data_IF_088297406140
#
_entry.id   IF_088297406140
#
_cell.length_a   1.000
_cell.length_b   1.000
_cell.length_c   1.000
_cell.angle_alpha   90.00
_cell.angle_beta   90.00
_cell.angle_gamma   90.00
#
_symmetry.space_group_name_H-M   'P 1'
#
loop_
_entity.id
_entity.type
_entity.pdbx_description
1 polymer ?
#
# COMPACT_ATOMS: atom_id res chain seq x y z
N UNK A 1 32.03 5.81 0.41
CA UNK A 1 31.77 4.15 0.88
C UNK A 1 30.48 3.82 0.08
N UNK A 2 30.18 2.71 -0.26
CA UNK A 2 28.34 2.66 -0.68
C UNK A 2 27.61 2.87 0.40
N UNK A 3 26.38 2.98 0.38
CA UNK A 3 25.47 3.19 1.37
C UNK A 3 24.64 2.00 1.65
N UNK A 4 24.64 1.53 2.99
CA UNK A 4 23.95 0.67 3.17
C UNK A 4 22.72 1.01 2.91
N UNK A 5 21.63 0.10 2.77
CA UNK A 5 20.04 -0.48 1.55
C UNK A 5 19.59 -1.04 2.54
N UNK A 6 18.14 -0.94 2.81
CA UNK A 6 17.02 -1.62 3.10
C UNK A 6 16.22 -1.80 2.24
N UNK A 7 15.71 -2.74 2.12
CA UNK A 7 14.04 -2.54 0.99
C UNK A 7 12.90 -3.49 2.17
N UNK A 8 12.07 -2.67 1.80
CA UNK A 8 10.86 -3.12 2.82
C UNK A 8 9.91 -3.74 1.60
N UNK A 9 9.74 -4.81 1.84
CA UNK A 9 8.86 -5.30 0.88
C UNK A 9 7.70 -6.19 1.34
N UNK A 10 6.82 -6.52 0.42
CA UNK A 10 5.71 -7.03 1.10
C UNK A 10 4.13 -7.36 0.44
N UNK A 11 3.44 -7.48 0.22
CA UNK A 11 2.07 -7.44 -0.49
C UNK A 11 0.92 -6.52 -0.02
N UNK A 12 0.13 -6.05 -1.06
CA UNK A 12 -0.69 -5.07 -0.91
C UNK A 12 -1.31 -5.08 0.64
N UNK A 13 -1.16 -3.77 1.41
CA UNK A 13 -2.27 -3.55 2.75
C UNK A 13 -1.11 -4.64 3.59
N UNK A 14 0.18 -5.42 3.82
CA UNK A 14 0.02 -5.18 4.70
C UNK A 14 0.94 -4.82 5.85
N UNK A 15 1.31 -3.21 5.63
CA UNK A 15 2.21 -2.63 6.40
C UNK A 15 2.70 -1.78 6.09
N UNK A 16 3.66 -2.05 5.53
CA UNK A 16 4.98 -1.30 4.80
C UNK A 16 5.12 -0.37 4.91
N UNK A 17 4.18 1.02 4.54
CA UNK A 17 4.53 2.22 4.81
C UNK A 17 3.89 2.43 6.10
N UNK A 18 3.04 1.84 6.87
CA UNK A 18 3.34 1.94 8.60
C UNK A 18 4.80 1.32 9.29
N UNK A 19 5.58 0.83 8.30
CA UNK A 19 7.04 0.11 8.89
C UNK A 19 7.58 1.22 8.81
N UNK A 20 7.91 1.57 7.23
CA UNK A 20 8.49 2.81 7.27
C UNK A 20 8.22 3.99 8.03
N UNK A 21 7.22 4.53 8.03
CA UNK A 21 6.67 5.09 9.08
C UNK A 21 7.42 5.51 10.71
N UNK A 22 7.02 3.94 11.12
CA UNK A 22 7.93 3.92 12.40
C UNK A 22 9.59 4.09 12.59
N UNK A 23 10.12 3.67 11.45
CA UNK A 23 11.46 3.39 11.34
C UNK A 23 12.15 5.03 11.08
N UNK A 24 11.32 6.04 10.43
CA UNK A 24 11.74 7.30 10.20
C UNK A 24 11.57 8.10 11.45
N UNK A 25 10.62 7.76 12.31
CA UNK A 25 10.35 8.28 13.48
C UNK A 25 10.98 7.48 14.79
N UNK A 26 12.01 6.20 14.63
CA UNK A 26 12.90 6.64 15.32
C UNK A 26 14.32 6.85 15.09
N UNK A 27 14.30 7.37 13.52
CA UNK A 27 15.55 7.76 13.16
C UNK A 27 15.75 9.30 14.11
N UNK A 28 14.79 9.98 14.41
CA UNK A 28 15.11 11.22 14.64
C UNK A 28 15.38 11.38 16.03
N UNK A 29 15.65 10.32 16.89
CA UNK A 29 16.27 10.27 17.88
C UNK A 29 17.96 9.81 17.22
N UNK A 30 18.15 9.02 16.53
CA UNK A 30 19.68 9.01 16.74
C UNK A 30 20.60 9.50 16.05
N UNK A 31 21.59 10.10 16.17
CA UNK A 31 22.37 11.43 15.94
C UNK A 31 23.07 11.21 15.09
N UNK A 32 23.51 10.10 14.63
CA UNK A 32 24.49 9.95 13.36
C UNK A 32 23.70 8.99 12.12
N UNK A 33 22.17 8.82 12.34
CA UNK A 33 21.47 8.49 10.91
C UNK A 33 21.02 9.36 10.46
N UNK A 34 21.76 9.27 9.17
CA UNK A 34 20.86 9.94 7.93
C UNK A 34 19.96 9.62 7.07
N UNK A 35 18.84 9.25 6.94
CA UNK A 35 17.95 8.07 6.14
C UNK A 35 17.63 8.92 4.63
N UNK A 36 18.14 8.12 3.74
CA UNK A 36 17.44 8.25 2.52
C UNK A 36 16.05 7.21 2.36
N UNK A 37 15.18 8.03 0.98
CA UNK A 37 13.73 6.60 1.36
C UNK A 37 14.05 6.78 -0.16
N UNK A 38 13.29 6.28 -0.56
CA UNK A 38 12.22 5.47 -1.92
C UNK A 38 11.27 4.95 -1.46
N UNK A 39 10.22 5.66 -1.92
CA UNK A 39 8.87 5.04 -2.26
C UNK A 39 8.06 4.73 -3.80
N UNK A 40 7.51 3.62 -3.67
CA UNK A 40 6.95 3.12 -4.93
C UNK A 40 5.77 3.20 -5.13
N UNK A 41 5.14 3.66 -5.51
CA UNK A 41 3.38 3.74 -5.30
C UNK A 41 2.91 3.21 -6.77
N UNK A 42 2.22 2.62 -7.03
CA UNK A 42 1.25 2.01 -8.13
C UNK A 42 0.53 3.07 -8.57
N UNK A 43 -0.09 3.97 -7.59
CA UNK A 43 -1.71 4.89 -8.15
C UNK A 43 -0.82 5.96 -8.50
N UNK A 44 -1.79 6.46 -9.56
CA UNK A 44 -1.47 8.08 -9.41
C UNK A 44 -1.90 8.69 -8.29
N UNK A 45 -2.74 8.35 -7.65
CA UNK A 45 -3.41 8.76 -6.07
C UNK A 45 -2.20 8.41 -5.07
N UNK A 46 -1.63 9.29 -4.41
CA UNK A 46 -0.23 9.49 -3.51
C UNK A 46 -2.06 9.32 -2.13
N UNK A 47 -2.48 8.55 -1.69
CA UNK A 47 -3.15 8.61 -0.96
C UNK A 47 -2.06 7.64 0.87
N UNK A 48 -1.21 7.55 0.44
CA UNK A 48 -0.53 6.96 1.18
C UNK A 48 0.48 7.74 1.22
N UNK A 49 1.15 9.15 0.53
CA UNK A 49 2.20 10.12 0.96
C UNK A 49 1.15 11.01 1.31
N UNK A 50 0.20 11.46 1.00
CA UNK A 50 -0.82 12.29 1.82
C UNK A 50 -1.44 12.10 2.97
N UNK A 51 -1.33 10.85 3.66
CA UNK A 51 -0.74 10.07 4.84
C UNK A 51 0.37 10.20 5.71
N UNK A 52 1.32 10.62 5.04
CA UNK A 52 3.06 10.47 5.19
C UNK A 52 3.25 12.23 5.55
N UNK A 53 2.37 12.78 4.57
CA UNK A 53 2.83 14.37 4.40
C UNK A 53 1.84 14.97 5.69
N UNK A 54 0.90 14.43 6.47
CA UNK A 54 0.30 14.76 7.62
C UNK A 54 1.06 14.35 8.71
N UNK A 55 1.77 13.49 8.99
CA UNK A 55 2.44 13.05 9.90
C UNK A 55 3.71 13.71 10.38
N UNK A 56 4.65 14.68 10.02
CA UNK A 56 5.44 15.57 9.99
C UNK A 56 7.01 14.72 10.00
N UNK A 57 6.86 13.48 9.31
CA UNK A 57 7.83 12.77 9.74
C UNK A 57 8.71 12.72 8.80
N UNK A 58 8.64 12.61 7.11
CA UNK A 58 9.04 13.59 5.97
C UNK A 58 8.71 14.61 5.14
N UNK A 59 9.34 15.48 5.30
CA UNK A 59 8.35 16.40 4.10
C UNK A 59 9.41 16.08 3.16
N UNK A 60 8.08 15.54 1.64
CA UNK A 60 8.54 15.20 0.13
C UNK A 60 9.04 16.09 -0.69
N UNK A 61 9.27 17.40 0.28
CA UNK A 61 10.20 18.38 -0.15
C UNK A 61 11.77 18.21 0.11
N UNK A 62 12.33 17.20 0.96
CA UNK A 62 13.80 16.32 1.62
C UNK A 62 14.06 16.11 0.35
N UNK A 63 15.66 16.73 0.45
CA UNK A 63 16.00 16.29 -0.45
C UNK A 63 17.01 14.94 -0.77
N UNK A 64 16.41 14.27 0.21
CA UNK A 64 16.79 12.65 0.53
C UNK A 64 15.46 11.52 0.66
N UNK A 65 14.44 12.40 -0.05
CA UNK A 65 13.18 11.54 -0.60
C UNK A 65 13.07 11.41 -1.58
N UNK A 66 12.35 10.67 -2.12
CA UNK A 66 12.10 10.46 -4.23
C UNK A 66 10.57 9.39 -4.11
N UNK A 67 10.06 9.59 -5.14
CA UNK A 67 9.35 8.55 -5.13
C UNK A 67 9.02 8.01 -6.68
N UNK A 68 8.81 6.64 -6.83
CA UNK A 68 8.95 6.25 -8.18
C UNK A 68 7.28 6.00 -8.19
N UNK A 69 6.83 6.57 -9.32
CA UNK A 69 4.79 6.57 -9.28
C UNK A 69 5.04 5.73 -10.57
N UNK A 70 3.53 5.27 -10.40
CA UNK A 70 3.20 4.82 -11.44
C UNK A 70 2.88 3.24 -12.11
N UNK A 71 4.54 2.49 -11.87
CA UNK A 71 5.11 1.23 -12.14
C UNK A 71 5.76 0.89 -11.32
N UNK A 72 5.15 -0.57 -10.88
CA UNK A 72 6.37 -1.64 -10.14
C UNK A 72 7.45 -1.02 -10.91
N UNK A 73 8.65 -0.79 -9.08
CA UNK A 73 9.69 -0.81 -9.29
C UNK A 73 10.71 -2.00 -10.06
N UNK A 74 10.20 -3.26 -10.17
CA UNK A 74 10.51 -4.22 -11.27
C UNK A 74 10.54 -4.33 -12.64
N UNK A 75 9.81 -3.07 -12.77
CA UNK A 75 9.40 -3.02 -14.55
C UNK A 75 10.50 -2.12 -15.14
N UNK A 76 11.17 -2.34 -16.22
CA UNK A 76 11.87 -1.64 -16.98
C UNK A 76 12.54 0.11 -17.07
N UNK A 77 10.74 0.13 -16.98
CA UNK A 77 10.86 1.66 -16.62
C UNK A 77 11.02 1.59 -15.62
N UNK A 78 10.21 0.98 -14.51
CA UNK A 78 10.35 1.53 -12.87
C UNK A 78 11.71 1.33 -12.48
N UNK A 79 12.98 0.39 -13.05
CA UNK A 79 13.91 0.10 -12.67
C UNK A 79 15.14 1.53 -13.23
N UNK A 80 14.89 1.95 -14.66
CA UNK A 80 15.49 3.37 -14.50
C UNK A 80 14.62 4.63 -14.00
N UNK A 81 13.13 4.96 -13.50
CA UNK A 81 13.22 6.09 -12.53
C UNK A 81 13.72 5.41 -11.16
N UNK A 82 13.90 4.24 -10.88
CA UNK A 82 14.60 3.28 -9.54
C UNK A 82 16.45 4.28 -9.22
N UNK A 83 17.08 3.83 -10.76
CA UNK A 83 18.18 4.63 -10.74
C UNK A 83 18.39 6.15 -10.73
N UNK A 84 17.40 6.59 -10.94
CA UNK A 84 17.11 8.49 -11.01
C UNK A 84 17.32 9.12 -10.07
N UNK A 85 15.79 8.22 -9.38
CA UNK A 85 15.46 8.33 -7.84
C UNK A 85 16.81 7.78 -7.01
N UNK A 86 17.65 6.90 -6.98
CA UNK A 86 18.92 6.94 -6.18
C UNK A 86 20.00 8.31 -6.31
N UNK A 87 20.33 8.64 -7.83
CA UNK A 87 21.14 9.18 -7.69
C UNK A 87 20.67 10.86 -7.00
N UNK A 88 19.33 11.09 -7.19
CA UNK A 88 18.57 12.21 -6.63
C UNK A 88 18.93 12.52 -4.89
N UNK A 89 18.44 11.11 -4.53
CA UNK A 89 18.49 11.25 -3.00
C UNK A 89 20.19 11.26 -2.16
N UNK A 90 21.34 10.70 -2.93
CA UNK A 90 22.35 10.30 -2.58
C UNK A 90 22.90 11.54 -2.97
N UNK A 91 22.41 12.60 -4.31
CA UNK A 91 23.25 13.99 -4.48
C UNK A 91 24.41 14.64 -3.59
N UNK A 92 24.00 14.78 -2.05
CA UNK A 92 24.24 15.65 -1.42
C UNK A 92 25.39 14.61 -0.87
N UNK A 93 25.49 13.50 -0.40
CA UNK A 93 26.63 12.73 0.21
C UNK A 93 25.97 12.60 1.51
N UNK A 94 25.16 13.18 2.06
CA UNK A 94 24.54 12.81 3.79
C UNK A 94 24.14 11.85 4.09
N UNK A 95 22.94 11.21 3.14
CA UNK A 95 22.85 9.84 3.38
C UNK A 95 23.51 8.84 4.20
N UNK A 96 23.53 7.88 4.97
CA UNK A 96 23.82 7.02 5.73
C UNK A 96 23.37 6.05 5.18
N UNK A 97 22.09 5.80 5.34
CA UNK A 97 21.09 4.83 5.07
C UNK A 97 20.18 4.91 4.21
N UNK A 98 19.76 3.55 2.94
CA UNK A 98 18.71 4.30 2.46
C UNK A 98 17.55 3.40 2.60
N UNK A 99 16.26 3.48 3.08
CA UNK A 99 15.66 2.70 3.02
C UNK A 99 14.53 2.50 1.93
N UNK A 100 14.23 1.33 0.93
CA UNK A 100 13.12 1.48 -0.05
C UNK A 100 12.15 0.96 0.19
N UNK A 101 10.93 1.74 -0.47
CA UNK A 101 9.50 1.16 0.05
C UNK A 101 9.38 0.42 -1.21
N UNK A 102 8.67 -1.05 -1.46
CA UNK A 102 7.96 -1.40 -3.18
C UNK A 102 6.73 -1.08 -2.94
N UNK A 103 6.27 -1.25 -4.12
CA UNK A 103 4.71 -1.33 -4.21
C UNK A 103 4.16 -2.53 -3.43
N UNK A 104 3.05 -3.15 -3.77
CA UNK A 104 2.73 -4.27 -3.22
C UNK A 104 2.82 -5.43 -4.07
N UNK A 105 2.54 -5.02 -5.67
CA UNK A 105 3.10 -6.00 -6.81
C UNK A 105 4.74 -5.99 -7.12
N UNK A 106 5.20 -5.74 -6.46
CA UNK A 106 6.79 -5.57 -7.15
C UNK A 106 7.81 -7.17 -6.72
N UNK A 107 7.98 -7.56 -8.23
CA UNK A 107 8.74 -8.72 -8.34
C UNK A 107 10.09 -8.67 -7.34
N UNK A 108 10.54 -9.18 -6.68
CA UNK A 108 11.56 -9.28 -5.50
C UNK A 108 13.17 -9.55 -6.91
N UNK A 109 13.49 -10.39 -7.45
CA UNK A 109 14.77 -10.38 -8.63
C UNK A 109 15.07 -9.25 -9.25
N UNK A 110 14.40 -8.96 -10.19
CA UNK A 110 14.76 -7.42 -10.77
C UNK A 110 15.33 -6.52 -10.25
N UNK A 111 14.64 -5.64 -8.75
CA UNK A 111 15.32 -5.53 -8.25
C UNK A 111 16.60 -5.64 -7.24
N UNK A 112 16.37 -7.05 -6.85
CA UNK A 112 17.64 -6.93 -6.30
C UNK A 112 18.71 -6.80 -7.62
N UNK A 113 18.65 -8.00 -8.46
CA UNK A 113 19.66 -7.55 -9.44
C UNK A 113 20.08 -6.26 -10.09
N UNK A 114 19.05 -5.34 -9.50
CA UNK A 114 19.43 -3.45 -10.65
C UNK A 114 20.24 -3.12 -8.93
N UNK A 115 20.20 -3.48 -7.76
CA UNK A 115 20.77 -2.82 -6.44
C UNK A 115 22.44 -3.49 -6.53
N UNK A 116 22.34 -4.76 -7.22
CA UNK A 116 23.86 -5.53 -7.08
C UNK A 116 24.69 -4.91 -8.27
N UNK A 117 23.90 -4.15 -9.29
CA UNK A 117 24.19 -3.48 -9.94
C UNK A 117 25.03 -2.00 -9.82
N UNK A 118 24.37 -1.68 -9.11
CA UNK A 118 24.54 0.14 -8.42
C UNK A 118 25.86 -0.10 -7.32
N UNK A 119 26.93 0.29 -7.63
CA UNK A 119 28.43 0.21 -7.03
C UNK A 119 27.87 1.27 -5.62
N UNK A 120 27.42 2.19 -5.54
CA UNK A 120 26.91 2.82 -4.66
C UNK A 120 26.24 2.76 -3.57
N UNK A 121 25.51 1.56 -3.70
CA UNK A 121 24.38 0.94 -3.24
C UNK A 121 25.30 -0.23 -2.48
N UNK A 122 24.76 -0.47 -1.27
CA UNK A 122 25.35 -1.95 -0.31
C UNK A 122 24.20 -2.63 0.62
N UNK A 123 23.23 -3.80 -0.03
CA UNK A 123 22.15 -4.30 0.56
C UNK A 123 22.07 -4.96 1.55
N UNK A 124 21.63 -5.02 2.99
CA UNK A 124 21.67 -5.28 4.06
C UNK A 124 20.44 -6.07 4.12
N UNK A 125 19.61 -5.34 4.05
CA UNK A 125 18.26 -5.45 4.73
C UNK A 125 16.93 -5.87 3.17
N UNK A 126 16.27 -7.05 3.03
CA UNK A 126 15.65 -7.45 2.19
C UNK A 126 14.07 -7.78 3.27
N UNK A 127 13.64 -7.03 4.10
CA UNK A 127 12.17 -7.38 4.84
C UNK A 127 11.18 -7.80 3.89
N UNK A 128 10.74 -8.59 4.32
CA UNK A 128 9.12 -8.49 3.77
C UNK A 128 8.11 -8.49 4.63
N UNK A 129 6.93 -7.68 4.38
CA UNK A 129 6.34 -7.52 5.67
C UNK A 129 5.17 -8.58 5.48
N UNK A 130 4.46 -9.43 6.04
CA UNK A 130 3.70 -10.82 5.72
C UNK A 130 2.29 -10.37 6.63
N UNK A 131 1.28 -9.95 5.60
CA UNK A 131 -0.26 -9.90 6.49
C UNK A 131 -0.76 -11.33 7.16
N UNK A 132 -0.62 -11.42 8.27
CA UNK A 132 -0.59 -12.90 8.81
C UNK A 132 -2.10 -13.25 8.94
N UNK A 133 -3.47 -11.84 9.33
CA UNK A 133 -4.69 -12.34 8.29
C UNK A 133 -5.01 -12.11 7.50
N UNK A 134 -4.40 -12.19 6.05
CA UNK A 134 -4.54 -12.50 5.00
C UNK A 134 -4.20 -13.90 4.99
N UNK A 135 -2.80 -14.20 5.08
CA UNK A 135 -2.44 -15.53 5.36
C UNK A 135 -3.84 -16.77 6.05
N UNK A 136 -3.84 -15.71 6.83
CA UNK A 136 -5.15 -17.24 7.94
C UNK A 136 -6.39 -17.28 6.98
N UNK A 137 -6.63 -16.27 6.20
CA UNK A 137 -7.87 -16.18 6.05
C UNK A 137 -8.59 -16.96 4.41
N UNK A 138 -7.29 -15.99 3.76
CA UNK A 138 -7.24 -16.48 2.16
C UNK A 138 -6.39 -17.50 1.66
N UNK A 139 -5.10 -17.89 2.40
CA UNK A 139 -4.15 -19.00 1.88
C UNK A 139 -3.63 -19.72 2.78
N UNK A 140 -4.97 -20.60 4.10
CA UNK A 140 -5.09 -21.64 4.61
C UNK A 140 -3.56 -21.18 5.53
N UNK A 141 -3.59 -20.45 6.04
CA UNK A 141 -2.07 -19.82 7.52
C UNK A 141 -1.17 -19.70 6.61
N UNK A 142 -0.92 -19.75 4.98
CA UNK A 142 0.23 -19.52 4.28
C UNK A 142 0.09 -21.15 3.57
N UNK A 143 -0.14 -22.23 3.83
CA UNK A 143 -0.09 -23.89 3.61
C UNK A 143 0.02 -23.79 1.89
N UNK A 144 -1.64 -23.07 1.69
CA UNK A 144 -2.25 -22.58 -0.21
C UNK A 144 -0.97 -21.82 -0.52
N UNK A 145 -0.11 -21.29 -0.04
CA UNK A 145 0.86 -20.48 -1.11
C UNK A 145 1.71 -21.18 -2.15
N UNK A 146 2.09 -22.36 -1.88
CA UNK A 146 3.46 -23.35 -2.68
C UNK A 146 2.74 -24.10 -3.45
N UNK A 147 1.32 -24.83 -3.23
CA UNK A 147 0.73 -25.75 -4.10
C UNK A 147 -0.03 -24.54 -5.18
N UNK A 148 -0.52 -23.85 -5.05
CA UNK A 148 -0.94 -22.70 -5.73
C UNK A 148 0.00 -22.01 -7.05
N UNK A 149 1.12 -21.86 -6.19
CA UNK A 149 2.33 -21.00 -6.82
C UNK A 149 2.57 -22.17 -7.96
N UNK A 150 3.02 -23.34 -7.28
CA UNK A 150 3.75 -24.61 -8.56
C UNK A 150 1.96 -24.54 -9.39
N UNK A 151 1.43 -24.93 -9.34
CA UNK A 151 0.05 -25.06 -10.08
C UNK A 151 0.11 -23.84 -11.07
N UNK A 152 0.13 -22.86 -10.66
CA UNK A 152 0.35 -21.51 -11.58
C UNK A 152 1.69 -21.65 -12.30
N UNK A 153 2.61 -22.02 -12.05
CA UNK A 153 3.70 -22.36 -12.74
C UNK A 153 3.74 -23.62 -13.94
N UNK A 154 3.11 -24.59 -13.73
CA UNK A 154 2.92 -25.73 -13.93
C UNK A 154 2.26 -25.09 -15.18
N UNK A 155 0.71 -24.07 -15.46
CA UNK A 155 -0.32 -23.90 -15.88
C UNK A 155 0.77 -22.62 -17.02
N UNK A 156 1.47 -22.38 -17.05
CA UNK A 156 2.32 -21.31 -17.70
C UNK A 156 1.92 -19.96 -17.33
N UNK A 157 1.88 -19.94 -15.98
CA UNK A 157 1.03 -18.62 -15.64
C UNK A 157 1.79 -18.07 -14.21
N UNK A 158 1.29 -16.80 -13.76
CA UNK A 158 1.68 -16.74 -12.57
C UNK A 158 0.35 -15.90 -12.02
N UNK A 159 0.75 -15.62 -10.91
CA UNK A 159 0.04 -15.14 -9.85
C UNK A 159 0.02 -14.75 -8.61
N UNK A 160 -0.61 -14.16 -7.74
CA UNK A 160 -0.49 -13.64 -6.25
C UNK A 160 0.15 -14.92 -5.45
N UNK A 161 -0.34 -16.56 -5.53
CA UNK A 161 0.28 -17.01 -4.54
C UNK A 161 1.71 -17.28 -5.16
N UNK A 162 2.54 -16.73 -6.53
CA UNK A 162 3.95 -17.09 -6.96
C UNK A 162 4.24 -15.53 -6.37
N UNK A 163 3.51 -14.24 -6.51
CA UNK A 163 4.10 -12.88 -5.75
C UNK A 163 4.88 -13.54 -4.08
N UNK A 164 3.60 -13.98 -3.68
CA UNK A 164 3.62 -14.23 -2.09
C UNK A 164 4.75 -15.18 -1.75
N UNK A 165 4.82 -16.34 -2.82
CA UNK A 165 5.93 -16.86 -2.28
C UNK A 165 7.21 -16.09 -2.49
N UNK A 166 7.69 -15.52 -3.24
CA UNK A 166 8.74 -14.80 -4.17
C UNK A 166 8.96 -13.96 -2.95
N UNK A 167 7.90 -13.03 -2.75
CA UNK A 167 8.25 -12.19 -1.18
C UNK A 167 8.69 -13.20 -0.16
N UNK A 168 8.37 -13.69 0.57
CA UNK A 168 8.87 -14.57 1.39
C UNK A 168 10.37 -15.60 1.13
N UNK A 169 10.38 -15.96 -0.11
CA UNK A 169 11.89 -16.51 -0.54
C UNK A 169 13.03 -16.02 -0.60
N UNK A 170 12.73 -14.31 -0.92
CA UNK A 170 13.79 -13.47 -1.48
C UNK A 170 14.14 -12.54 -0.12
N UNK A 171 13.19 -12.96 1.23
CA UNK A 171 13.61 -12.24 2.02
C UNK A 171 14.66 -12.46 2.88
N UNK A 172 15.54 -11.64 3.74
CA UNK A 172 16.57 -12.43 4.75
C UNK A 172 15.56 -12.13 6.37
N UNK A 173 14.68 -11.31 6.45
CA UNK A 173 13.83 -11.23 7.75
C UNK A 173 12.23 -11.12 7.10
N UNK A 174 11.55 -12.38 7.57
CA UNK A 174 10.26 -11.89 7.66
C UNK A 174 9.04 -11.02 9.14
N UNK A 175 8.33 -10.21 8.66
CA UNK A 175 7.85 -9.71 9.54
C UNK A 175 6.43 -9.74 9.65
N UNK A 176 6.14 -10.57 10.36
CA UNK A 176 4.25 -10.87 10.84
C UNK A 176 3.58 -9.44 10.84
N UNK A 177 3.01 -8.89 9.98
CA UNK A 177 2.16 -7.71 10.13
C UNK A 177 0.56 -8.34 11.17
N UNK A 178 0.37 -6.83 11.50
CA UNK A 178 -1.21 -7.39 12.22
C UNK A 178 -1.17 -8.51 13.16
N UNK A 179 -0.20 -8.81 13.97
CA UNK A 179 0.18 -9.74 14.85
C UNK A 179 -0.85 -9.22 16.45
N UNK A 180 -1.31 -8.20 16.68
CA UNK A 180 -1.99 -7.58 17.39
C UNK A 180 -3.46 -8.17 17.06
N UNK A 181 -4.27 -8.67 15.59
CA UNK A 181 -5.32 -8.97 15.27
C UNK A 181 -5.54 -10.22 14.85
N UNK A 182 -4.51 -11.20 15.72
CA UNK A 182 -4.66 -12.79 15.23
C UNK A 182 -4.13 -13.67 16.84
N UNK A 183 -4.63 -14.55 17.16
CA UNK A 183 -4.04 -14.99 17.94
C UNK A 183 -2.66 -15.59 18.37
N UNK A 184 -1.83 -16.07 19.49
CA UNK A 184 -0.73 -16.30 19.35
C UNK A 184 -0.59 -17.77 19.11
N UNK A 185 -1.38 -18.39 18.47
CA UNK A 185 -1.82 -19.79 17.75
C UNK A 185 -1.51 -20.15 16.18
N UNK A 186 -2.47 -18.53 16.42
CA UNK A 186 -2.22 -18.35 14.66
C UNK A 186 -0.68 -17.82 13.91
N UNK A 187 -0.77 -16.87 15.07
CA UNK A 187 0.99 -16.32 14.44
C UNK A 187 2.08 -17.31 14.71
N UNK A 188 1.80 -18.61 15.16
CA UNK A 188 2.52 -19.71 15.33
C UNK A 188 2.46 -20.37 14.36
N UNK A 189 0.58 -20.65 13.86
CA UNK A 189 0.50 -21.76 12.49
C UNK A 189 0.98 -20.78 11.39
N UNK A 190 1.03 -19.66 11.29
CA UNK A 190 1.83 -18.60 9.81
C UNK A 190 3.16 -19.07 9.44
N UNK A 191 3.72 -18.89 10.86
CA UNK A 191 5.16 -18.57 11.25
C UNK A 191 5.55 -20.33 10.65
N UNK A 192 5.17 -20.99 10.75
CA UNK A 192 5.19 -22.38 10.53
C UNK A 192 5.35 -23.32 9.56
N UNK A 193 3.97 -22.54 8.69
CA UNK A 193 3.72 -22.35 6.95
C UNK A 193 4.94 -21.74 6.40
N UNK A 194 4.86 -20.49 6.85
CA UNK A 194 6.08 -19.98 5.87
C UNK A 194 7.60 -20.18 6.01
N UNK A 195 7.44 -21.20 6.95
CA UNK A 195 8.81 -21.24 7.55
C UNK A 195 9.88 -22.30 5.99
N UNK A 196 9.01 -23.12 5.78
CA UNK A 196 9.58 -23.86 4.44
C UNK A 196 9.55 -23.19 3.24
N UNK A 197 8.95 -22.24 2.93
CA UNK A 197 9.60 -21.84 2.08
C UNK A 197 10.93 -20.48 1.97
N UNK A 198 11.44 -20.33 3.41
CA UNK A 198 12.54 -19.44 3.66
C UNK A 198 13.10 -19.82 4.81
N UNK A 199 13.58 -21.35 5.38
CA UNK A 199 13.94 -21.77 6.24
C UNK A 199 15.07 -20.70 6.96
N UNK A 200 16.09 -20.08 6.51
CA UNK A 200 16.82 -19.58 6.52
C UNK A 200 16.93 -18.05 6.77
N UNK A 201 15.31 -17.69 6.92
CA UNK A 201 14.54 -15.66 7.29
C UNK A 201 14.77 -16.36 8.62
N UNK A 202 14.85 -14.65 9.15
CA UNK A 202 14.61 -14.37 10.66
C UNK A 202 13.26 -14.30 10.72
N UNK A 203 12.41 -14.75 11.13
CA UNK A 203 11.03 -14.67 11.21
C UNK A 203 10.17 -13.77 12.25
N UNK A 204 9.72 -12.54 12.71
CA UNK A 204 9.79 -11.24 14.06
C UNK A 204 8.16 -11.90 13.77
N UNK A 205 7.31 -10.96 14.94
CA UNK A 205 5.73 -10.69 14.75
C UNK A 205 5.96 -9.07 14.91
N UNK A 206 5.17 -8.70 14.04
CA UNK A 206 5.41 -7.33 13.91
C UNK A 206 3.77 -6.68 13.92
N UNK A 207 3.90 -5.73 15.46
CA UNK A 207 2.56 -4.91 16.02
C UNK A 207 2.86 -3.03 15.38
N UNK A 208 1.80 -2.77 14.52
CA UNK A 208 1.72 -1.37 14.18
C UNK A 208 2.96 -0.72 13.48
N UNK A 209 3.76 -1.43 12.79
CA UNK A 209 4.67 -1.19 12.08
C UNK A 209 6.66 -1.10 13.45
N UNK A 210 5.99 -1.47 14.51
CA UNK A 210 6.98 -1.41 15.81
C UNK A 210 8.53 -2.28 15.58
N UNK A 211 9.31 -2.37 15.11
CA UNK A 211 10.37 -2.95 14.77
C UNK A 211 11.84 -2.01 15.24
N UNK A 212 12.87 -2.24 15.66
CA UNK A 212 13.36 -1.71 16.25
C UNK A 212 14.46 -0.83 14.98
N UNK A 213 14.52 -0.24 14.58
CA UNK A 213 15.26 0.81 13.74
C UNK A 213 16.84 0.19 13.68
N UNK A 214 17.47 0.26 15.20
CA UNK A 214 18.70 0.06 15.54
C UNK A 214 19.09 -1.25 14.76
N UNK A 215 18.45 -2.28 15.12
CA UNK A 215 17.83 -4.11 14.63
C UNK A 215 18.16 -4.21 13.11
N UNK A 216 17.33 -3.09 12.29
CA UNK A 216 17.51 -3.03 10.91
C UNK A 216 18.78 -2.50 10.26
N UNK A 217 19.08 -1.59 11.21
CA UNK A 217 20.50 -1.09 10.60
C UNK A 217 21.40 -1.78 10.99
N UNK A 218 21.74 -2.61 11.73
CA UNK A 218 22.65 -3.97 11.97
C UNK A 218 22.32 -4.70 11.04
N UNK A 219 21.49 -5.40 10.43
CA UNK A 219 21.42 -6.06 9.82
C UNK A 219 22.70 -6.50 9.21
N UNK A 220 22.87 -7.96 8.71
CA UNK A 220 24.14 -8.61 8.28
C UNK A 220 23.90 -8.04 6.66
N UNK A 221 25.06 -8.32 5.42
CA UNK A 221 24.96 -8.17 4.42
C UNK A 221 24.34 -9.01 3.55
N UNK A 222 23.39 -8.69 2.88
CA UNK A 222 22.21 -9.63 2.03
C UNK A 222 23.13 -10.71 1.15
N UNK A 223 23.11 -11.92 1.62
CA UNK A 223 23.28 -13.22 0.46
C UNK A 223 22.84 -12.98 -0.77
N UNK A 224 23.39 -12.73 -1.35
CA UNK A 224 22.97 -12.97 -2.52
C UNK A 224 23.16 -14.08 -3.31
N UNK A 225 24.02 -14.87 -3.43
CA UNK A 225 24.28 -16.11 -3.30
C UNK A 225 23.18 -17.53 -3.27
N UNK A 226 22.81 -16.91 -2.31
CA UNK A 226 21.68 -17.87 -1.42
C UNK A 226 20.05 -17.91 -2.28
N UNK A 227 20.13 -16.76 -3.34
CA UNK A 227 19.02 -16.28 -3.50
C UNK A 227 19.17 -16.39 -5.63
N UNK A 228 20.40 -16.55 -5.70
CA UNK A 228 21.14 -16.86 -7.22
C UNK A 228 20.25 -17.92 -7.93
N UNK A 229 20.56 -18.81 -7.53
CA UNK A 229 19.08 -20.13 -7.98
C UNK A 229 18.10 -19.70 -8.48
N UNK A 230 17.47 -19.55 -7.59
CA UNK A 230 16.15 -18.85 -7.32
C UNK A 230 15.54 -18.07 -8.66
N UNK A 231 16.48 -17.14 -8.62
CA UNK A 231 15.97 -16.22 -9.35
C UNK A 231 16.71 -16.29 -11.30
N UNK A 232 17.71 -17.10 -11.51
CA UNK A 232 17.69 -17.86 -12.48
C UNK A 232 17.04 -18.55 -12.98
N UNK A 233 16.58 -19.73 -12.28
CA UNK A 233 15.10 -20.23 -12.37
C UNK A 233 13.93 -19.21 -13.05
N UNK A 234 13.65 -18.31 -12.17
CA UNK A 234 12.32 -17.79 -12.61
C UNK A 234 12.57 -16.99 -13.92
N UNK A 235 14.28 -16.22 -14.08
CA UNK A 235 14.37 -15.66 -15.44
C UNK A 235 14.42 -16.89 -16.52
N UNK A 236 14.66 -17.82 -16.40
CA UNK A 236 14.76 -19.29 -17.17
C UNK A 236 13.09 -19.09 -17.66
N UNK A 237 12.89 -19.52 -16.65
CA UNK A 237 10.81 -19.89 -16.83
C UNK A 237 10.23 -18.53 -17.73
N UNK A 238 10.42 -17.01 -17.11
CA UNK A 238 9.93 -16.36 -18.07
C UNK A 238 10.16 -16.17 -19.40
N UNK A 239 11.63 -16.46 -19.52
CA UNK A 239 11.92 -16.86 -21.24
C UNK A 239 11.42 -17.70 -21.91
N UNK A 240 11.18 -18.77 -21.27
CA UNK A 240 10.80 -19.89 -21.72
C UNK A 240 8.98 -19.51 -22.21
N UNK A 241 8.62 -18.74 -21.59
CA UNK A 241 6.84 -18.51 -21.29
C UNK A 241 6.20 -17.16 -21.68
N UNK A 242 7.65 -16.17 -21.91
CA UNK A 242 7.82 -15.07 -23.15
C UNK A 242 7.00 -15.27 -24.28
N UNK A 243 7.95 -16.32 -24.84
CA UNK A 243 7.54 -16.71 -26.39
C UNK A 243 6.05 -17.23 -26.73
N UNK A 244 5.31 -17.51 -26.33
CA UNK A 244 4.09 -17.88 -26.34
C UNK A 244 3.23 -17.04 -26.14
N UNK A 245 3.00 -15.47 -25.66
CA UNK A 245 2.26 -14.32 -25.80
C UNK A 245 2.86 -13.49 -26.53
N UNK A 246 2.31 -12.74 -27.18
CA UNK A 246 2.82 -11.92 -27.73
C UNK A 246 2.14 -10.53 -26.75
N UNK A 247 2.27 -10.76 -25.86
CA UNK A 247 1.88 -9.71 -24.42
C UNK A 247 3.44 -9.51 -24.19
N UNK A 248 4.22 -8.36 -23.65
CA UNK A 248 5.18 -8.28 -22.33
C UNK A 248 4.84 -9.01 -21.40
N UNK A 249 5.99 -9.92 -20.88
CA UNK A 249 5.72 -10.22 -19.40
C UNK A 249 5.22 -9.29 -18.19
N UNK A 250 3.88 -8.98 -18.32
CA UNK A 250 3.60 -8.21 -17.10
C UNK A 250 3.26 -9.29 -16.14
N UNK A 251 4.30 -9.21 -15.47
CA UNK A 251 4.65 -10.23 -14.05
C UNK A 251 3.45 -10.81 -13.09
N UNK A 252 2.46 -10.09 -13.52
CA UNK A 252 1.06 -10.24 -12.35
C UNK A 252 0.28 -9.26 -13.14
N UNK A 253 -0.66 -10.10 -13.43
CA UNK A 253 -1.64 -9.18 -13.90
C UNK A 253 -2.38 -8.53 -13.17
N UNK A 254 -2.20 -7.58 -12.58
CA UNK A 254 -2.20 -6.34 -11.44
C UNK A 254 -2.07 -5.38 -12.02
N UNK A 255 -3.19 -4.84 -12.28
CA UNK A 255 -3.57 -3.31 -12.56
C UNK A 255 -4.84 -2.78 -11.08
N UNK A 256 -3.98 -1.02 -11.79
CA UNK A 256 -5.07 -0.08 -10.79
C UNK A 256 -6.25 0.60 -11.74
N UNK A 257 -7.15 0.89 -11.17
CA UNK A 257 -7.78 2.02 -11.57
C UNK A 257 -8.35 2.88 -10.49
N UNK A 258 -8.37 4.12 -11.04
CA UNK A 258 -8.99 5.53 -10.14
C UNK A 258 -10.01 6.07 -10.23
N UNK A 259 -10.87 5.97 -9.36
CA UNK A 259 -12.59 5.77 -9.10
C UNK A 259 -12.23 7.78 -8.69
N UNK A 260 -13.15 8.31 -9.58
CA UNK A 260 -13.03 10.05 -8.87
C UNK A 260 -14.50 10.25 -9.49
N UNK A 261 -15.13 10.86 -8.52
CA UNK A 261 -16.39 11.46 -8.78
C UNK A 261 -17.06 12.52 -7.48
N UNK A 262 -17.31 13.57 -7.92
CA UNK A 262 -17.84 14.74 -6.96
C UNK A 262 -19.17 14.13 -5.99
N UNK A 263 -20.29 13.31 -6.50
CA UNK A 263 -20.73 12.74 -5.70
C UNK A 263 -20.96 11.76 -5.00
N UNK A 264 -21.75 11.89 -3.62
CA UNK A 264 -21.89 10.68 -2.24
C UNK A 264 -21.75 9.40 -3.09
N UNK A 265 -21.29 8.25 -2.44
CA UNK A 265 -22.14 6.87 -2.53
C UNK A 265 -23.30 6.84 -1.46
N UNK A 266 -24.34 5.74 -2.46
CA UNK A 266 -25.30 6.02 -1.35
C UNK A 266 -24.96 4.71 -0.51
N UNK A 267 -25.33 4.75 1.21
CA UNK A 267 -24.32 3.94 1.50
C UNK A 267 -24.91 2.48 1.83
N UNK A 268 -26.07 2.31 1.12
CA UNK A 268 -26.48 0.87 1.26
C UNK A 268 -26.07 0.36 0.30
N UNK A 269 -26.04 1.01 -1.05
CA UNK A 269 -25.40 0.18 -2.51
C UNK A 269 -23.86 -0.12 -2.18
N UNK A 270 -23.21 0.93 -1.28
CA UNK A 270 -21.72 0.40 -1.23
C UNK A 270 -21.42 -0.21 -0.59
N UNK A 271 -22.06 -0.57 0.52
CA UNK A 271 -22.76 -1.92 1.85
C UNK A 271 -21.98 -2.91 1.51
N UNK A 272 -23.16 -3.03 0.47
CA UNK A 272 -23.68 -4.41 -0.46
C UNK A 272 -22.57 -4.99 -1.43
N UNK A 273 -22.13 -4.08 -2.31
CA UNK A 273 -21.27 -4.47 -3.00
C UNK A 273 -19.56 -4.60 -2.45
N UNK A 274 -19.56 -4.14 -0.68
CA UNK A 274 -18.15 -5.10 -0.29
C UNK A 274 -18.67 -6.01 0.51
N UNK A 275 -19.80 -5.99 0.91
CA UNK A 275 -20.42 -7.37 1.54
C UNK A 275 -20.49 -9.09 0.83
N UNK A 276 -20.42 -8.47 -0.88
CA UNK A 276 -21.73 -9.40 -1.78
C UNK A 276 -20.88 -9.54 -2.70
N UNK A 277 -20.16 -8.58 -3.15
CA UNK A 277 -19.51 -8.72 -4.86
C UNK A 277 -17.97 -8.29 -4.59
N UNK A 278 -17.87 -8.46 -3.62
CA UNK A 278 -15.95 -8.42 -3.37
C UNK A 278 -15.13 -9.43 -3.58
N UNK A 279 -14.95 -9.79 -4.90
CA UNK A 279 -14.33 -10.62 -5.46
C UNK A 279 -12.85 -10.96 -4.92
N UNK A 280 -12.42 -12.65 -5.13
CA UNK A 280 -11.01 -12.53 -4.75
C UNK A 280 -9.61 -11.90 -5.58
N UNK A 281 -10.47 -11.47 -6.88
CA UNK A 281 -9.37 -10.77 -7.90
C UNK A 281 -9.21 -9.06 -7.57
N UNK A 282 -9.95 -8.68 -6.20
CA UNK A 282 -9.60 -7.69 -5.92
C UNK A 282 -9.03 -7.38 -4.66
N UNK A 283 -7.73 -7.16 -4.64
CA UNK A 283 -6.92 -6.88 -3.70
C UNK A 283 -6.70 -5.98 -2.25
N UNK A 284 -6.51 -4.89 -3.63
CA UNK A 284 -6.96 -3.59 -2.19
C UNK A 284 -7.63 -2.24 -2.72
N UNK A 285 -8.50 -1.63 -1.93
CA UNK A 285 -9.04 -0.67 -2.29
C UNK A 285 -8.85 0.56 -1.33
N UNK A 286 -8.65 1.68 -1.58
CA UNK A 286 -8.11 2.68 -0.67
C UNK A 286 -8.21 3.97 -1.37
N UNK A 287 -8.60 5.19 -0.49
CA UNK A 287 -9.06 6.64 -1.02
C UNK A 287 -10.28 6.92 0.37
N UNK A 288 -10.52 7.96 -0.41
CA UNK A 288 -11.57 8.98 0.35
C UNK A 288 -12.83 9.52 -0.47
N UNK A 289 -13.64 9.10 0.62
CA UNK A 289 -14.82 9.44 -0.26
C UNK A 289 -16.03 9.82 1.07
N UNK A 290 -17.48 10.04 0.59
CA UNK A 290 -18.09 10.72 1.72
C UNK A 290 -19.54 10.31 1.40
N UNK A 291 -19.98 10.42 2.34
CA UNK A 291 -22.22 9.48 2.20
C UNK A 291 -23.05 10.58 2.80
N UNK A 292 -24.31 10.60 1.89
CA UNK A 292 -25.41 11.45 2.32
C UNK A 292 -25.85 11.36 4.20
N UNK A 293 -25.61 10.50 4.67
CA UNK A 293 -25.74 10.36 5.91
C UNK A 293 -24.65 10.79 7.09
N UNK A 294 -23.53 11.08 5.86
CA UNK A 294 -22.08 11.70 6.94
C UNK A 294 -21.76 12.74 6.31
N UNK A 295 -22.66 13.64 5.45
CA UNK A 295 -21.77 14.84 4.69
C UNK A 295 -20.64 15.48 5.07
N UNK A 296 -20.64 15.55 6.55
CA UNK A 296 -19.74 16.55 7.11
C UNK A 296 -18.59 15.97 7.21
N UNK A 297 -18.31 14.78 7.09
CA UNK A 297 -17.14 13.59 7.70
C UNK A 297 -16.65 13.25 5.96
N UNK A 298 -14.71 13.62 6.17
CA UNK A 298 -13.82 12.73 5.26
C UNK A 298 -13.51 11.39 5.61
N UNK A 299 -14.22 10.40 4.80
CA UNK A 299 -13.71 8.89 5.26
C UNK A 299 -12.70 8.51 4.68
N UNK A 300 -12.32 7.77 5.32
CA UNK A 300 -10.77 6.89 4.01
C UNK A 300 -11.43 5.20 4.74
N UNK A 301 -11.22 5.01 3.40
CA UNK A 301 -11.65 3.54 3.14
C UNK A 301 -10.51 3.02 2.98
N UNK A 302 -10.20 1.84 3.68
CA UNK A 302 -9.37 0.93 3.29
C UNK A 302 -9.78 -0.50 3.28
N UNK A 303 -9.43 -0.84 2.61
CA UNK A 303 -9.97 -2.26 1.92
C UNK A 303 -8.61 -3.46 1.70
N UNK A 304 -8.68 -4.39 1.84
CA UNK A 304 -7.37 -5.40 1.88
C UNK A 304 -7.70 -6.68 2.00
N UNK A 305 -7.56 -7.54 0.79
CA UNK A 305 -8.81 -8.92 1.08
C UNK A 305 -9.83 -8.51 1.51
N UNK A 306 -10.58 -9.68 1.87
CA UNK A 306 -12.03 -9.80 2.58
C UNK A 306 -11.97 -8.38 3.74
N UNK A 307 -11.12 -8.00 4.77
CA UNK A 307 -10.99 -6.89 5.45
C UNK A 307 -11.53 -5.87 4.99
N UNK A 308 -12.34 -5.13 5.55
CA UNK A 308 -12.90 -3.38 5.09
C UNK A 308 -12.13 -2.83 6.64
N UNK A 309 -12.21 -1.38 6.40
CA UNK A 309 -11.62 -0.35 7.75
C UNK A 309 -12.18 0.60 7.04
N UNK A 310 -12.68 1.61 7.78
CA UNK A 310 -13.25 2.77 7.87
C UNK A 310 -13.03 3.84 8.89
N UNK A 311 -11.85 4.48 8.35
CA UNK A 311 -11.59 6.06 9.32
C UNK A 311 -12.56 7.06 9.50
N UNK A 312 -12.73 7.82 10.01
CA UNK A 312 -12.84 9.46 9.73
C UNK A 312 -11.44 10.22 9.67
N UNK A 313 -11.27 10.96 8.80
CA UNK A 313 -9.87 11.45 8.95
C UNK A 313 -9.78 12.66 9.23
N UNK A 314 -10.87 13.71 8.88
CA UNK A 314 -11.38 15.13 8.91
C UNK A 314 -12.38 15.71 8.74
N UNK A 315 -13.56 16.31 8.69
CA UNK A 315 -14.09 17.37 8.54
C UNK A 315 -13.53 17.79 6.83
N UNK A 316 -14.92 17.52 6.18
CA UNK A 316 -14.79 18.17 4.90
C UNK A 316 -15.10 19.98 5.06
N UNK A 317 -13.79 20.62 4.42
CA UNK A 317 -13.76 22.19 4.26
C UNK A 317 -14.96 23.39 4.28
N UNK A 318 -16.01 22.70 3.71
CA UNK A 318 -17.38 23.13 2.99
C UNK A 318 -18.28 22.75 4.47
N UNK A 319 -18.35 21.81 5.02
CA UNK A 319 -18.95 21.45 6.36
C UNK A 319 -18.36 22.17 7.06
N UNK A 320 -17.09 22.33 7.97
CA UNK A 320 -16.32 23.17 8.78
C UNK A 320 -17.18 24.71 8.47
N UNK A 321 -17.27 24.96 7.79
CA UNK A 321 -17.64 26.88 7.93
C UNK A 321 -18.96 26.60 8.08
N UNK A 322 -20.05 25.42 7.62
CA UNK A 322 -20.95 25.49 8.07
C UNK A 322 -21.64 25.43 9.40
N UNK A 323 -20.30 24.72 10.44
CA UNK A 323 -20.63 24.31 11.60
C UNK A 323 -19.96 25.43 12.90
N UNK A 324 -20.84 26.40 13.22
CA UNK A 324 -20.85 27.39 13.98
C UNK A 324 -19.84 26.56 15.00
N UNK A 325 -20.31 25.26 16.01
CA UNK A 325 -19.83 25.10 16.89
C UNK A 325 -18.36 24.44 17.14
N UNK A 326 -17.94 24.51 15.75
CA UNK A 326 -16.40 24.52 15.79
C UNK A 326 -15.54 25.54 15.94
N UNK A 327 -16.40 27.02 16.22
CA UNK A 327 -15.75 28.10 16.61
C UNK A 327 -14.46 28.70 16.22
N UNK A 328 -14.40 28.75 14.73
CA UNK A 328 -13.38 28.88 13.73
C UNK A 328 -13.04 30.54 13.61
N UNK A 329 -11.47 30.19 13.97
CA UNK A 329 -11.06 31.70 13.63
C UNK A 329 -11.35 32.70 12.47
N UNK A 330 -11.77 34.07 12.34
CA UNK A 330 -11.71 34.90 11.08
C UNK A 330 -10.63 34.11 10.20
N UNK A 331 -9.57 33.91 10.49
CA UNK A 331 -8.27 33.55 9.97
C UNK A 331 -8.59 32.48 9.21
N UNK A 332 -8.83 31.26 9.93
CA UNK A 332 -9.26 29.77 9.29
C UNK A 332 -10.40 29.49 8.74
N UNK A 333 -11.18 30.45 8.73
CA UNK A 333 -12.46 30.70 8.03
C UNK A 333 -12.24 31.20 6.06
N UNK A 334 -11.43 32.15 6.30
CA UNK A 334 -10.50 32.85 5.55
C UNK A 334 -9.77 31.95 4.73
N UNK A 335 -8.72 31.40 5.18
CA UNK A 335 -8.27 30.37 4.78
C UNK A 335 -8.50 29.18 4.21
N UNK A 336 -10.21 28.74 4.58
CA UNK A 336 -10.90 27.46 4.29
C UNK A 336 -11.37 27.93 2.80
N UNK A 337 -11.67 28.98 3.05
CA UNK A 337 -12.55 29.80 1.89
C UNK A 337 -11.84 29.86 0.51
N UNK A 338 -10.22 30.61 0.61
CA UNK A 338 -9.45 30.58 -0.47
C UNK A 338 -9.01 28.77 -0.98
N UNK A 339 -9.51 28.58 -0.16
CA UNK A 339 -9.15 26.72 -0.94
C UNK A 339 -10.34 26.33 -1.87
N UNK A 340 -11.30 26.92 -1.10
CA UNK A 340 -12.84 26.34 -1.82
C UNK A 340 -12.95 26.99 -2.98
N UNK A 341 -12.26 27.96 -3.65
CA UNK A 341 -12.42 29.63 -4.63
C UNK A 341 -12.75 27.84 -6.15
N UNK A 342 -11.98 27.03 -5.96
CA UNK A 342 -11.51 25.88 -7.21
C UNK A 342 -12.69 24.85 -6.64
N UNK A 343 -13.21 24.79 -5.63
CA UNK A 343 -14.07 23.08 -5.04
C UNK A 343 -15.46 23.40 -6.30
N UNK A 344 -16.05 22.20 -6.41
CA UNK A 344 -17.56 22.03 -6.96
C UNK A 344 -18.87 22.41 -6.52
N UNK A 345 -19.52 23.19 -7.19
CA UNK A 345 -20.74 24.22 -7.02
C UNK A 345 -20.94 23.24 -6.19
N UNK A 346 -21.75 22.71 -6.39
CA UNK A 346 -22.91 21.46 -6.04
C UNK A 346 -22.17 21.32 -4.37
N UNK A 347 -21.24 20.95 -4.33
CA UNK A 347 -20.39 19.78 -3.10
C UNK A 347 -19.56 20.27 -2.72
N UNK A 348 -19.12 21.66 -2.93
CA UNK A 348 -17.55 22.08 -1.95
C UNK A 348 -16.58 21.21 -2.47
N UNK A 349 -15.59 21.10 -1.24
CA UNK A 349 -14.41 19.77 -1.42
C UNK A 349 -14.89 18.63 -1.05
N UNK A 350 -15.93 18.37 -0.93
CA UNK A 350 -16.53 16.40 -0.74
C UNK A 350 -16.27 15.91 -2.28
N UNK A 351 -15.54 14.71 -2.34
CA UNK A 351 -15.26 13.86 -3.19
C UNK A 351 -15.92 12.58 -2.97
N UNK A 352 -15.64 11.43 -3.81
CA UNK A 352 -15.00 10.38 -3.62
C UNK A 352 -13.80 10.25 -4.60
N UNK A 353 -12.70 9.29 -4.24
CA UNK A 353 -11.75 9.13 -4.56
C UNK A 353 -10.98 8.06 -4.64
N UNK A 354 -11.21 6.77 -5.12
CA UNK A 354 -10.46 5.46 -4.62
C UNK A 354 -9.82 5.33 -5.42
N UNK A 355 -8.58 4.33 -4.78
CA UNK A 355 -7.89 3.57 -5.92
C UNK A 355 -8.08 1.92 -5.67
N UNK A 356 -8.62 1.06 -6.73
CA UNK A 356 -8.53 -0.07 -6.78
C UNK A 356 -7.50 -0.58 -6.98
N UNK A 357 -6.78 -1.73 -6.85
CA UNK A 357 -5.98 -2.38 -7.01
C UNK A 357 -6.51 -3.89 -7.23
N UNK A 358 -5.83 -4.89 -8.12
CA UNK A 358 -6.89 -6.43 -8.34
C UNK A 358 -6.71 -6.90 -10.00
N UNK A 359 -6.99 -7.92 -9.95
CA UNK A 359 -6.68 -8.57 -11.11
C UNK A 359 -7.28 -7.73 -12.34
N UNK A 360 -6.54 -7.68 -13.55
CA UNK A 360 -7.20 -6.50 -14.30
C UNK A 360 -8.05 -7.28 -15.05
N UNK A 361 -8.30 -8.90 -15.61
CA UNK A 361 -9.62 -9.05 -15.18
C UNK A 361 -10.91 -8.96 -14.88
N UNK A 362 -10.93 -8.54 -13.65
CA UNK A 362 -11.65 -8.62 -12.68
C UNK A 362 -11.84 -7.01 -12.42
N UNK A 363 -11.01 -6.31 -12.47
CA UNK A 363 -10.93 -4.93 -11.90
C UNK A 363 -12.07 -3.78 -12.77
N UNK A 364 -11.86 -4.15 -13.95
CA UNK A 364 -13.01 -2.90 -14.59
C UNK A 364 -14.37 -3.23 -14.24
N UNK A 365 -14.86 -4.21 -14.33
CA UNK A 365 -15.75 -5.10 -14.10
C UNK A 365 -16.75 -4.72 -12.39
N UNK A 366 -15.50 -4.46 -11.41
CA UNK A 366 -15.73 -4.24 -9.96
C UNK A 366 -15.90 -2.98 -10.17
N UNK A 367 -15.11 -1.63 -10.80
CA UNK A 367 -15.13 -0.67 -11.18
C UNK A 367 -16.22 -0.10 -11.44
N UNK A 368 -16.91 -0.53 -12.56
CA UNK A 368 -18.68 -0.39 -13.48
C UNK A 368 -19.15 -0.77 -12.36
N UNK A 369 -19.07 -1.73 -11.50
CA UNK A 369 -19.98 -1.79 -10.02
C UNK A 369 -20.26 -0.68 -9.01
N UNK A 370 -18.71 -0.07 -8.56
CA UNK A 370 -18.89 0.74 -7.54
C UNK A 370 -19.33 1.92 -8.10
N UNK A 371 -19.22 2.24 -9.51
CA UNK A 371 -19.83 3.35 -10.49
C UNK A 371 -21.49 3.37 -10.57
N UNK A 372 -21.93 2.72 -10.39
CA UNK A 372 -23.48 2.43 -9.96
C UNK A 372 -23.90 2.78 -8.65
N UNK A 373 -23.03 2.66 -7.35
CA UNK A 373 -23.02 3.04 -5.77
C UNK A 373 -23.26 4.59 -6.18
N UNK A 374 -22.92 5.70 -6.85
CA UNK A 374 -22.97 6.90 -6.72
C UNK A 374 -24.52 6.91 -6.74
N UNK A 375 -24.76 8.42 -5.80
CA UNK A 375 -26.38 8.51 -5.81
C UNK A 375 -26.57 9.14 -7.17
N UNK A 376 -27.80 8.88 -7.45
CA UNK A 376 -28.47 9.83 -8.54
C UNK A 376 -28.71 11.05 -8.33
N UNK A 377 -29.07 11.77 -9.74
CA UNK A 377 -29.90 12.89 -8.97
C UNK A 377 -30.95 13.68 -8.01
N UNK A 378 -32.02 12.29 -8.41
CA UNK A 378 -32.92 12.33 -7.30
C UNK A 378 -32.58 12.31 -5.83
N UNK A 379 -31.89 11.04 -5.71
CA UNK A 379 -31.42 10.80 -4.90
C UNK A 379 -30.60 12.11 -3.83
N UNK A 380 -29.77 12.57 -4.92
CA UNK A 380 -29.38 14.14 -4.36
C UNK A 380 -29.76 14.84 -3.75
N UNK A 381 -31.16 15.65 -4.48
CA UNK A 381 -31.74 16.50 -4.59
C UNK A 381 -33.27 15.54 -3.07
N UNK A 382 -33.17 14.62 -2.87
CA UNK A 382 -33.63 13.66 -1.30
C UNK A 382 -32.57 14.24 -0.12
N UNK A 383 -31.46 14.07 -0.14
CA UNK A 383 -30.67 14.49 0.71
C UNK A 383 -30.16 15.77 0.25
N UNK A 384 -30.23 16.85 -0.01
CA UNK A 384 -30.37 18.60 0.21
C UNK A 384 -31.58 18.64 0.82
N UNK A 385 -33.21 18.24 0.37
CA UNK A 385 -34.16 17.98 1.47
C UNK A 385 -34.44 17.39 2.23
N UNK A 386 -33.33 17.10 3.22
CA UNK A 386 -32.74 16.57 4.07
C UNK A 386 -33.80 15.10 4.34
N UNK A 387 -34.24 13.92 3.68
CA UNK A 387 -33.98 12.94 3.44
C UNK A 387 -33.48 12.18 4.11
N UNK A 388 -34.29 11.00 4.83
CA UNK A 388 -32.82 9.99 5.17
C UNK A 388 -32.51 9.09 4.57
N UNK A 389 -31.11 8.38 4.43
CA UNK A 389 -30.60 7.07 4.00
C UNK A 389 -30.50 6.28 4.92
N UNK A 390 -30.93 4.56 4.30
CA UNK A 390 -30.19 3.57 5.32
C UNK A 390 -29.03 3.64 5.36
N UNK A 391 -28.27 3.39 6.41
CA UNK A 391 -27.19 3.47 6.78
C UNK A 391 -26.82 2.02 7.54
N UNK A 392 -26.24 0.99 6.71
CA UNK A 392 -25.68 0.01 7.45
C UNK A 392 -24.31 -0.33 7.54
N UNK A 393 -23.68 0.99 7.53
CA UNK A 393 -22.36 0.65 8.17
C UNK A 393 -22.01 1.49 9.52
N UNK A 394 -21.05 0.81 10.41
CA UNK A 394 -21.05 1.27 11.87
C UNK A 394 -21.05 2.60 12.35
N UNK A 395 -21.57 2.73 13.22
CA UNK A 395 -21.63 4.23 13.73
C UNK A 395 -20.35 4.62 14.37
N UNK A 396 -19.72 3.43 14.55
CA UNK A 396 -18.18 4.17 15.53
C UNK A 396 -16.94 3.40 14.82
N UNK A 397 -16.66 4.42 14.05
CA UNK A 397 -15.56 4.39 13.43
C UNK A 397 -14.34 4.86 13.81
N UNK A 398 -12.93 4.44 13.81
CA UNK A 398 -11.43 4.98 14.24
C UNK A 398 -11.39 6.26 13.50
N UNK A 399 -10.90 6.84 14.72
CA UNK A 399 -10.26 8.68 13.78
C UNK A 399 -8.89 8.64 14.36
N UNK A 400 -8.55 8.87 12.76
CA UNK A 400 -7.04 9.25 12.85
C UNK A 400 -6.79 10.54 13.63
N UNK A 401 -5.99 10.35 14.42
CA UNK A 401 -5.39 11.34 15.04
C UNK A 401 -4.11 11.01 14.66
N UNK A 402 -3.81 12.70 13.90
CA UNK A 402 -2.55 13.27 13.36
C UNK A 402 -2.06 13.44 15.39
N UNK A 403 -0.63 12.93 15.27
CA UNK A 403 -0.23 13.00 16.33
C UNK A 403 1.28 13.57 15.88
#
# INVERSE_FOLDING_TARGET
>A
MPIATTILNGFLGAGKTTLMQSLLVQARDLNNVNLGVIVNEMSTLDVDGSVLDTSEVISRRSPHFASVPGKSISSEEGLAQFREAVDKVLADGKVTHLLIETSGSTHPWPLLEAIRALPQLRLHGFLSVVDTVVLQQDHDFGRAIHPVASQNLAAGRRGVANLLAEQVMFANRLLLSKADKVSRDVLQQVAEAVHPLNPQADVLAMQWGNVSLEKVLAMPLYDFERVKAFGKELTEWEAEHSASSMAQPETYKIGNRVLRDPRPFHPQRLYNVYTQALGIGIYRSKGFFWLPTRDNLMLLWNQTGGSVGLEIVSYWRISALEDDSLNLSDWEQDEMRAKLTQAHPDFGDRRCQLTVIGDELELDKFVETLQTCFCTDDEIAAWRAGEDFADPWPKTVATLRGR
#
